data_IF_461682159999
#
_entry.id   IF_461682159999
#
_cell.length_a   1.000
_cell.length_b   1.000
_cell.length_c   1.000
_cell.angle_alpha   90.00
_cell.angle_beta   90.00
_cell.angle_gamma   90.00
#
_symmetry.space_group_name_H-M   'P 1'
#
loop_
_entity.id
_entity.type
_entity.pdbx_description
1 polymer ?
#
# COMPACT_ATOMS: atom_id res chain seq x y z
N UNK A 1 3.16 -16.91 37.90
CA UNK A 1 1.61 -15.49 37.84
C UNK A 1 2.82 -14.27 36.74
N UNK A 2 2.39 -14.04 35.38
CA UNK A 2 2.62 -13.33 34.57
C UNK A 2 1.52 -12.52 34.35
N UNK A 3 1.90 -10.86 34.72
CA UNK A 3 1.19 -10.49 35.07
C UNK A 3 0.22 -9.93 33.62
N UNK A 4 -0.78 -9.82 33.10
CA UNK A 4 -1.63 -9.45 32.50
C UNK A 4 -1.83 -8.16 32.48
N UNK A 5 -0.46 -7.29 32.12
CA UNK A 5 -0.71 -5.79 32.78
C UNK A 5 -0.44 -5.01 31.80
N UNK A 6 -0.18 -5.34 30.57
CA UNK A 6 0.12 -4.28 29.33
C UNK A 6 -0.02 -5.03 27.82
N UNK A 7 -1.28 -5.18 27.61
CA UNK A 7 -1.58 -5.15 26.10
C UNK A 7 -1.11 -4.01 24.91
N UNK A 8 0.46 -4.26 25.42
CA UNK A 8 1.37 -3.05 24.16
C UNK A 8 2.09 -4.04 23.85
N UNK A 9 2.08 -4.52 22.64
CA UNK A 9 2.75 -5.40 22.04
C UNK A 9 3.95 -4.56 21.85
N UNK A 10 5.31 -5.46 21.67
CA UNK A 10 6.90 -4.46 21.38
C UNK A 10 6.88 -3.94 20.24
N UNK A 11 7.84 -2.89 20.58
CA UNK A 11 7.63 -2.34 19.11
C UNK A 11 8.51 -2.74 17.78
N UNK A 12 9.47 -3.14 18.27
CA UNK A 12 10.43 -4.41 17.72
C UNK A 12 9.65 -5.77 17.47
N UNK A 13 8.76 -5.62 17.81
CA UNK A 13 8.00 -7.48 17.16
C UNK A 13 8.07 -7.62 15.64
N UNK A 14 7.30 -6.75 14.95
CA UNK A 14 7.42 -5.95 13.37
C UNK A 14 8.82 -6.79 12.82
N UNK A 15 9.88 -6.28 13.61
CA UNK A 15 11.26 -6.36 13.36
C UNK A 15 11.99 -7.55 13.33
N UNK A 16 11.31 -8.21 14.70
CA UNK A 16 12.58 -9.64 14.78
C UNK A 16 11.75 -10.54 14.51
N UNK A 17 11.67 -11.49 13.60
CA UNK A 17 10.94 -12.92 13.35
C UNK A 17 11.53 -13.97 14.35
N UNK A 18 12.45 -14.01 15.23
CA UNK A 18 12.72 -14.91 16.72
C UNK A 18 11.67 -14.41 17.65
N UNK A 19 10.85 -13.30 17.50
CA UNK A 19 10.41 -13.26 18.96
C UNK A 19 9.24 -14.14 19.19
N UNK A 20 9.40 -15.02 20.32
CA UNK A 20 8.65 -15.85 21.33
C UNK A 20 6.54 -15.46 21.10
N UNK A 21 6.49 -14.49 20.89
CA UNK A 21 5.30 -13.69 20.98
C UNK A 21 4.49 -13.96 19.17
N UNK A 22 5.63 -14.46 18.30
CA UNK A 22 4.81 -14.71 16.81
C UNK A 22 4.30 -16.11 17.06
N UNK A 23 4.52 -16.99 17.91
CA UNK A 23 3.71 -18.46 18.33
C UNK A 23 2.18 -18.10 18.85
N UNK A 24 2.36 -17.14 19.69
CA UNK A 24 1.01 -16.38 20.10
C UNK A 24 -0.03 -15.68 19.05
N UNK A 25 0.69 -15.48 18.22
CA UNK A 25 0.16 -14.30 17.23
C UNK A 25 -0.63 -15.52 15.98
N UNK A 26 0.24 -16.34 16.14
CA UNK A 26 0.33 -17.71 15.19
C UNK A 26 -1.42 -18.25 15.84
N UNK A 27 -1.17 -19.02 17.10
CA UNK A 27 -2.60 -19.38 18.07
C UNK A 27 -3.88 -18.24 18.21
N UNK A 28 -3.43 -17.01 18.50
CA UNK A 28 -4.56 -16.27 17.85
C UNK A 28 -5.68 -16.27 16.81
N UNK A 29 -4.28 -16.18 15.62
CA UNK A 29 -5.37 -16.29 14.25
C UNK A 29 -5.95 -17.86 14.01
N UNK A 30 -5.64 -18.68 14.82
CA UNK A 30 -6.64 -19.85 14.77
C UNK A 30 -7.60 -19.99 15.76
N UNK A 31 -7.43 -18.90 17.03
CA UNK A 31 -8.60 -18.61 17.48
C UNK A 31 -9.35 -17.80 17.08
N UNK A 32 -10.49 -17.81 16.63
CA UNK A 32 -11.52 -17.25 16.34
C UNK A 32 -11.98 -15.44 17.09
N UNK A 33 -11.00 -15.63 18.24
CA UNK A 33 -10.74 -14.28 18.97
C UNK A 33 -11.12 -12.86 18.36
N UNK A 34 -11.93 -12.67 18.10
CA UNK A 34 -12.48 -11.19 17.50
C UNK A 34 -12.24 -10.14 18.64
N UNK A 35 -11.60 -9.85 19.93
CA UNK A 35 -11.25 -8.93 20.40
C UNK A 35 -10.09 -8.18 20.65
N UNK A 36 -9.36 -9.25 19.81
CA UNK A 36 -7.84 -8.84 19.81
C UNK A 36 -7.50 -8.16 18.03
N UNK A 37 -8.60 -8.27 17.83
CA UNK A 37 -8.03 -7.64 15.94
C UNK A 37 -8.33 -5.79 16.23
N UNK A 38 -9.26 -4.98 16.69
CA UNK A 38 -9.27 -3.65 16.86
C UNK A 38 -7.73 -3.01 17.10
N UNK A 39 -7.01 -3.69 18.24
CA UNK A 39 -5.62 -3.34 18.07
C UNK A 39 -4.48 -3.77 17.17
N UNK A 40 -4.60 -5.04 16.74
CA UNK A 40 -3.73 -5.26 16.17
C UNK A 40 -3.63 -4.81 14.33
N UNK A 41 -4.98 -4.46 14.16
CA UNK A 41 -5.04 -3.73 12.91
C UNK A 41 -4.55 -2.43 13.02
N UNK A 42 -4.38 -1.53 13.68
CA UNK A 42 -3.68 -0.40 14.00
C UNK A 42 -2.12 -0.65 13.78
N UNK A 43 -1.47 -1.57 13.85
CA UNK A 43 -0.47 -1.98 13.79
C UNK A 43 0.02 -2.01 12.01
N UNK A 44 0.48 -1.66 11.00
CA UNK A 44 0.39 -1.89 9.76
C UNK A 44 1.75 -2.60 9.91
N UNK A 45 3.25 -2.19 10.28
CA UNK A 45 4.08 -3.28 10.56
C UNK A 45 3.87 -4.34 10.83
N UNK A 46 3.37 -4.22 12.12
CA UNK A 46 3.25 -6.01 12.51
C UNK A 46 2.42 -6.82 12.05
N UNK A 47 1.20 -6.31 11.07
CA UNK A 47 0.21 -6.73 9.99
C UNK A 47 1.61 -7.34 8.76
N UNK A 48 2.07 -6.22 8.22
CA UNK A 48 2.98 -6.54 6.93
C UNK A 48 4.03 -7.73 7.39
N UNK A 49 4.88 -7.47 8.85
CA UNK A 49 5.64 -8.68 8.91
C UNK A 49 4.80 -10.18 8.96
N UNK A 50 3.72 -9.72 9.75
CA UNK A 50 2.95 -11.11 9.64
C UNK A 50 2.47 -11.85 8.73
N UNK A 51 2.18 -11.25 7.52
CA UNK A 51 2.01 -11.97 6.15
C UNK A 51 3.79 -12.99 5.50
N UNK A 52 4.73 -12.11 5.84
CA UNK A 52 5.86 -12.95 5.79
C UNK A 52 6.29 -13.55 6.63
N UNK A 53 5.78 -13.95 7.75
CA UNK A 53 6.07 -14.53 8.81
C UNK A 53 5.50 -15.74 8.93
N UNK A 54 4.34 -15.34 9.38
CA UNK A 54 2.99 -17.11 9.71
C UNK A 54 2.80 -17.67 8.26
N UNK A 55 2.35 -19.32 8.94
CA UNK A 55 2.86 -20.22 8.22
C UNK A 55 1.54 -20.09 7.09
N UNK A 56 0.43 -19.89 7.27
CA UNK A 56 -0.55 -19.35 6.31
C UNK A 56 -0.85 -18.35 5.96
N UNK A 57 -0.50 -18.17 5.35
CA UNK A 57 -0.60 -16.23 4.81
C UNK A 57 -2.10 -16.03 4.17
N UNK A 58 -2.33 -17.19 3.53
CA UNK A 58 -3.97 -16.91 2.79
C UNK A 58 -4.91 -16.61 3.57
N UNK A 59 -5.04 -17.25 4.85
CA UNK A 59 -5.98 -17.00 5.63
C UNK A 59 -6.14 -16.05 6.34
N UNK A 60 -4.97 -15.62 6.81
CA UNK A 60 -4.48 -14.24 7.32
C UNK A 60 -4.71 -13.23 6.88
N UNK A 61 -4.47 -13.29 5.25
CA UNK A 61 -5.02 -12.30 4.58
C UNK A 61 -6.28 -11.98 4.11
N UNK A 62 -7.28 -13.17 4.60
CA UNK A 62 -8.34 -13.55 4.37
C UNK A 62 -9.01 -12.76 5.26
N UNK A 63 -8.67 -13.03 6.72
CA UNK A 63 -8.99 -12.70 7.99
C UNK A 63 -8.74 -11.19 8.17
N UNK A 64 -7.72 -10.93 7.28
CA UNK A 64 -7.89 -8.88 7.09
C UNK A 64 -9.31 -8.76 6.17
N UNK A 65 -9.55 -9.17 5.31
CA UNK A 65 -10.74 -8.74 4.25
C UNK A 65 -11.96 -8.57 5.29
N UNK A 66 -11.63 -10.09 6.26
CA UNK A 66 -13.14 -10.24 6.97
C UNK A 66 -13.31 -8.79 8.45
N UNK A 67 -11.94 -8.27 8.45
CA UNK A 67 -12.28 -7.23 9.59
C UNK A 67 -11.97 -6.22 8.80
N UNK A 68 -12.54 -6.17 7.70
CA UNK A 68 -12.73 -4.43 7.10
C UNK A 68 -11.15 -3.88 6.63
N UNK A 69 -9.81 -4.56 6.61
CA UNK A 69 -8.51 -3.90 7.07
C UNK A 69 -8.19 -4.06 5.20
N UNK A 70 -7.91 -2.81 4.65
CA UNK A 70 -7.60 -2.88 3.23
C UNK A 70 -5.85 -2.56 3.62
N UNK A 71 -5.04 -4.00 2.92
CA UNK A 71 -3.53 -4.03 2.79
C UNK A 71 -2.97 -3.04 1.93
N UNK A 72 -4.02 -2.34 1.33
CA UNK A 72 -2.95 -0.84 0.19
C UNK A 72 -3.15 0.11 1.05
N UNK A 73 -3.50 0.29 2.55
CA UNK A 73 -3.26 1.00 3.41
C UNK A 73 -1.73 1.33 4.40
N UNK A 74 -0.96 -0.14 3.96
CA UNK A 74 0.21 -0.25 4.37
C UNK A 74 0.82 0.39 3.91
N UNK A 75 2.14 1.18 4.29
CA UNK A 75 3.08 1.86 3.33
C UNK A 75 4.21 0.98 2.96
N UNK A 76 4.85 1.73 1.92
CA UNK A 76 6.20 0.48 1.06
C UNK A 76 7.16 0.81 2.39
N UNK A 77 7.41 1.29 3.04
CA UNK A 77 8.26 1.00 4.14
C UNK A 77 8.63 -0.25 4.82
N UNK A 78 6.30 -0.18 5.52
CA UNK A 78 6.43 -1.42 6.60
C UNK A 78 6.76 -2.43 5.52
N UNK A 79 6.37 -2.86 4.10
CA UNK A 79 6.46 -4.16 3.55
C UNK A 79 7.70 -4.41 3.28
N UNK A 80 8.59 -3.17 2.70
CA UNK A 80 10.17 -3.39 2.75
C UNK A 80 10.98 -3.92 3.92
N UNK A 81 10.38 -3.33 5.42
CA UNK A 81 10.70 -3.90 6.53
C UNK A 81 10.19 -4.87 7.02
N UNK A 82 9.60 -5.48 6.63
CA UNK A 82 8.63 -6.90 6.82
C UNK A 82 9.76 -7.85 5.73
N UNK A 83 9.88 -7.28 4.56
CA UNK A 83 10.56 -8.16 3.71
C UNK A 83 12.08 -8.40 4.27
N UNK A 84 12.60 -7.63 4.60
CA UNK A 84 14.19 -7.34 5.55
C UNK A 84 14.11 -7.92 6.89
N UNK A 85 13.22 -8.60 7.76
CA UNK A 85 13.13 -8.93 8.44
C UNK A 85 12.75 -10.80 8.41
N UNK A 86 11.87 -10.77 6.95
CA UNK A 86 11.95 -12.20 6.95
C UNK A 86 13.10 -13.13 6.04
N UNK A 87 13.65 -12.03 5.34
CA UNK A 87 14.95 -12.28 4.83
C UNK A 87 16.19 -12.73 5.73
N UNK A 88 16.52 -11.29 6.49
CA UNK A 88 17.25 -11.81 7.84
C UNK A 88 16.83 -13.37 8.51
N UNK A 89 15.76 -13.36 8.73
CA UNK A 89 15.69 -14.70 9.70
C UNK A 89 15.65 -16.04 8.74
N UNK A 90 15.42 -16.13 7.38
CA UNK A 90 15.78 -17.15 7.27
C UNK A 90 17.22 -17.69 6.82
N UNK A 91 18.07 -16.61 6.60
CA UNK A 91 19.48 -16.66 6.53
C UNK A 91 19.92 -16.86 8.01
N UNK A 92 19.56 -16.06 9.14
CA UNK A 92 19.77 -16.63 10.74
C UNK A 92 19.85 -18.17 10.75
N UNK A 93 18.15 -18.39 10.19
CA UNK A 93 17.80 -19.59 10.78
C UNK A 93 18.44 -21.31 9.88
N UNK A 94 19.08 -20.90 8.56
CA UNK A 94 19.42 -22.02 7.50
C UNK A 94 20.71 -22.33 7.91
N UNK A 95 21.48 -21.07 7.80
CA UNK A 95 23.24 -21.25 7.79
C UNK A 95 23.60 -21.25 6.33
N UNK A 96 24.91 -20.65 5.75
CA UNK A 96 25.81 -20.80 4.76
C UNK A 96 24.88 -20.59 3.55
N UNK A 97 25.55 -20.47 2.25
CA UNK A 97 25.29 -19.96 1.21
C UNK A 97 23.87 -19.92 0.77
N UNK A 98 23.45 -21.32 0.63
CA UNK A 98 21.81 -21.91 -0.07
C UNK A 98 20.79 -20.83 0.82
N UNK A 99 21.37 -20.56 1.70
CA UNK A 99 19.94 -19.86 2.83
C UNK A 99 19.73 -18.08 1.84
N UNK A 100 20.36 -17.83 0.96
CA UNK A 100 20.18 -16.35 0.31
C UNK A 100 18.92 -16.74 -0.39
N UNK A 101 19.51 -18.13 -1.54
CA UNK A 101 18.52 -18.19 -2.70
C UNK A 101 17.01 -18.46 -1.94
N UNK A 102 17.15 -19.56 -0.93
CA UNK A 102 16.04 -20.38 0.10
C UNK A 102 15.13 -18.93 0.10
N UNK A 103 15.35 -17.99 0.98
CA UNK A 103 15.08 -16.64 1.74
C UNK A 103 14.51 -16.10 0.28
N UNK A 104 15.00 -15.69 -0.84
CA UNK A 104 14.55 -15.16 -1.84
C UNK A 104 13.38 -16.07 -2.50
N UNK A 105 13.62 -17.26 -2.73
CA UNK A 105 11.69 -18.09 -3.14
C UNK A 105 11.09 -18.00 -2.27
N UNK A 106 11.49 -18.11 -1.17
CA UNK A 106 10.06 -18.05 -0.14
C UNK A 106 9.66 -16.77 -0.09
N UNK A 107 9.93 -15.67 0.04
CA UNK A 107 9.83 -13.97 -0.04
C UNK A 107 8.64 -14.16 -1.34
N UNK A 108 9.39 -14.38 -2.39
CA UNK A 108 8.82 -14.51 -3.46
C UNK A 108 7.55 -15.32 -3.90
N UNK A 109 7.44 -16.64 -3.26
CA UNK A 109 6.12 -17.12 -2.97
C UNK A 109 4.84 -16.20 -2.09
N UNK A 110 5.38 -15.54 -1.22
CA UNK A 110 4.73 -14.84 -0.45
C UNK A 110 4.01 -13.33 -0.96
N UNK A 111 5.14 -12.94 -2.15
CA UNK A 111 4.50 -11.68 -2.71
C UNK A 111 3.43 -12.23 -3.80
N UNK A 112 3.48 -13.39 -4.30
CA UNK A 112 2.60 -13.90 -5.26
C UNK A 112 1.42 -14.09 -4.85
N UNK A 113 1.20 -14.29 -3.54
CA UNK A 113 0.61 -14.69 -2.65
C UNK A 113 -0.64 -13.72 -2.84
N UNK A 114 0.18 -12.59 -1.95
CA UNK A 114 -0.43 -11.22 -2.09
C UNK A 114 -1.01 -10.80 -2.80
N UNK A 115 -0.38 -10.72 -3.89
CA UNK A 115 -0.59 -10.39 -5.47
C UNK A 115 -1.85 -10.80 -6.04
N UNK A 116 -2.29 -12.03 -5.16
CA UNK A 116 -3.43 -12.92 -6.11
C UNK A 116 -4.45 -12.10 -4.64
N UNK A 117 -4.89 -11.37 -4.14
CA UNK A 117 -5.41 -10.93 -3.03
C UNK A 117 -5.44 -9.83 -3.02
N UNK A 118 -4.47 -8.95 -3.24
CA UNK A 118 -4.99 -7.77 -3.54
C UNK A 118 -3.53 -6.94 -4.43
N UNK A 119 -4.49 -7.67 -5.78
CA UNK A 119 -3.84 -7.19 -7.07
C UNK A 119 -3.03 -5.16 -6.96
N UNK A 120 -3.99 -4.36 -6.49
CA UNK A 120 -3.31 -3.49 -6.40
C UNK A 120 -2.11 -2.81 -5.63
N UNK A 121 -1.56 -3.92 -5.01
CA UNK A 121 -0.12 -4.12 -4.62
C UNK A 121 1.04 -4.57 -5.40
N UNK A 122 0.83 -4.29 -6.95
CA UNK A 122 1.79 -5.30 -7.70
C UNK A 122 2.95 -4.40 -8.07
N UNK A 123 2.40 -2.20 -7.87
CA UNK A 123 3.91 -1.58 -7.87
C UNK A 123 4.49 -1.54 -6.95
N UNK A 124 4.07 -1.94 -5.98
CA UNK A 124 4.56 -1.99 -4.47
C UNK A 124 5.73 -2.82 -4.19
N UNK A 125 4.86 -4.23 -4.82
CA UNK A 125 5.77 -5.05 -4.37
C UNK A 125 7.36 -5.40 -5.64
N UNK A 126 6.35 -5.28 -6.76
CA UNK A 126 7.59 -4.95 -7.84
C UNK A 126 8.69 -4.09 -7.86
N UNK A 127 8.41 -3.36 -7.02
CA UNK A 127 9.52 -2.11 -6.21
C UNK A 127 10.64 -2.43 -5.41
N UNK A 128 9.95 -3.26 -4.49
CA UNK A 128 10.55 -4.37 -3.12
C UNK A 128 11.16 -5.05 -3.89
N UNK A 129 10.84 -5.71 -5.03
CA UNK A 129 12.02 -6.88 -5.93
C UNK A 129 12.90 -6.35 -6.35
N UNK A 130 13.05 -5.42 -7.37
CA UNK A 130 13.77 -4.35 -7.48
C UNK A 130 14.69 -3.99 -6.67
N UNK A 131 14.35 -3.29 -5.72
CA UNK A 131 15.31 -2.97 -4.38
C UNK A 131 16.36 -3.97 -4.00
N UNK A 132 15.31 -5.30 -3.43
CA UNK A 132 16.46 -6.23 -2.95
C UNK A 132 17.05 -7.39 -4.00
N UNK A 133 16.67 -7.19 -5.52
CA UNK A 133 17.31 -8.48 -6.24
C UNK A 133 17.46 -7.58 -7.84
N UNK A 134 17.57 -6.68 -7.72
CA UNK A 134 17.34 -5.86 -9.18
C UNK A 134 16.44 -6.82 -10.43
N UNK A 135 15.35 -7.06 -9.75
CA UNK A 135 14.49 -7.54 -11.02
C UNK A 135 13.60 -6.30 -11.43
N UNK A 136 13.79 -6.35 -13.00
CA UNK A 136 13.67 -4.81 -13.62
C UNK A 136 11.96 -5.95 -14.04
N UNK A 137 10.78 -5.53 -13.80
CA UNK A 137 9.62 -5.75 -13.59
C UNK A 137 8.82 -5.06 -15.04
N UNK A 138 7.93 -4.58 -15.81
CA UNK A 138 6.94 -3.51 -16.40
C UNK A 138 6.88 -2.26 -15.79
N UNK A 139 6.44 -2.36 -14.49
CA UNK A 139 6.30 -1.36 -13.50
C UNK A 139 7.27 -0.91 -13.25
N UNK A 140 8.47 -1.29 -13.10
CA UNK A 140 9.87 -0.85 -12.64
C UNK A 140 10.38 0.00 -13.72
N UNK A 141 10.35 -0.45 -14.96
CA UNK A 141 10.69 0.01 -16.36
C UNK A 141 10.14 1.36 -16.94
N UNK A 142 8.66 1.05 -16.52
CA UNK A 142 7.95 2.21 -16.81
C UNK A 142 8.06 3.20 -15.71
N UNK A 143 8.50 2.89 -14.73
CA UNK A 143 8.88 4.03 -13.35
C UNK A 143 10.15 4.83 -14.17
N UNK A 144 11.32 3.64 -14.71
CA UNK A 144 12.29 4.49 -15.10
C UNK A 144 11.89 5.30 -16.44
N UNK A 145 11.55 4.95 -17.11
CA UNK A 145 11.34 5.66 -18.33
C UNK A 145 10.58 6.89 -18.03
N UNK A 146 9.64 7.00 -17.07
CA UNK A 146 9.03 8.36 -16.67
C UNK A 146 9.84 9.33 -16.11
N UNK A 147 10.87 8.94 -15.27
CA UNK A 147 12.46 9.50 -14.96
C UNK A 147 12.84 10.18 -16.13
N UNK A 148 13.25 9.37 -17.01
CA UNK A 148 14.30 9.72 -17.74
C UNK A 148 13.66 11.00 -18.77
N UNK A 149 11.88 11.13 -18.51
CA UNK A 149 11.28 11.84 -19.94
C UNK A 149 10.78 12.52 -19.43
N UNK A 150 9.29 12.85 -18.67
CA UNK A 150 8.56 13.41 -18.39
C UNK A 150 7.66 12.29 -17.16
N UNK A 151 7.84 12.76 -16.26
CA UNK A 151 7.40 11.94 -15.03
C UNK A 151 5.50 12.05 -15.20
N UNK A 152 5.24 13.45 -15.32
CA UNK A 152 3.89 13.88 -16.12
C UNK A 152 3.11 13.19 -16.83
N UNK A 153 3.83 12.46 -17.54
CA UNK A 153 3.32 11.44 -18.65
C UNK A 153 2.42 10.44 -18.11
N UNK A 154 3.20 10.09 -17.54
CA UNK A 154 2.17 9.20 -15.80
C UNK A 154 0.30 9.65 -15.54
N UNK A 155 0.69 10.93 -15.54
CA UNK A 155 -0.71 11.41 -15.16
C UNK A 155 -1.03 11.72 -16.54
N UNK A 156 -0.86 11.90 -17.23
CA UNK A 156 -1.54 11.93 -18.70
C UNK A 156 -2.08 10.69 -19.17
N UNK A 157 -1.49 10.27 -18.52
CA UNK A 157 -2.37 8.95 -18.77
C UNK A 157 -3.47 8.27 -17.59
N UNK A 158 -3.46 8.89 -16.40
CA UNK A 158 -4.72 8.63 -16.01
C UNK A 158 -5.76 9.10 -16.60
N UNK A 159 -5.47 10.46 -17.11
CA UNK A 159 -6.76 12.00 -16.99
C UNK A 159 -6.76 12.12 -18.45
N UNK A 160 -5.70 12.65 -19.53
CA UNK A 160 -5.90 13.31 -20.61
C UNK A 160 -6.30 12.05 -21.56
N UNK A 161 -7.01 12.51 -22.81
CA UNK A 161 -7.85 12.16 -23.97
C UNK A 161 -8.64 11.10 -23.66
N UNK A 162 -9.25 10.56 -24.96
CA UNK A 162 -10.03 9.50 -24.93
C UNK A 162 -10.45 8.19 -24.60
N UNK A 163 -8.40 7.80 -24.49
CA UNK A 163 -8.10 6.50 -24.23
C UNK A 163 -7.21 6.92 -22.89
N UNK A 164 -7.56 7.68 -22.14
CA UNK A 164 -7.11 7.63 -20.63
C UNK A 164 -7.57 6.80 -19.81
N UNK A 165 -6.84 6.20 -18.57
CA UNK A 165 -7.42 5.39 -17.83
C UNK A 165 -8.58 5.70 -17.30
N UNK A 166 -8.76 6.76 -16.75
CA UNK A 166 -10.43 7.62 -16.28
C UNK A 166 -11.31 6.99 -17.19
N UNK A 167 -11.65 7.14 -18.36
CA UNK A 167 -12.26 6.93 -19.66
C UNK A 167 -12.53 5.65 -19.90
N UNK A 168 -11.44 5.01 -19.66
CA UNK A 168 -11.24 3.37 -20.43
C UNK A 168 -11.61 2.09 -19.42
N UNK A 169 -11.58 2.71 -17.91
CA UNK A 169 -11.39 2.07 -16.88
C UNK A 169 -12.70 2.01 -16.39
N UNK A 170 -13.00 3.32 -16.16
CA UNK A 170 -14.15 4.07 -15.04
C UNK A 170 -15.33 4.32 -15.89
N UNK A 171 -14.80 5.45 -16.19
CA UNK A 171 -16.31 6.35 -16.32
C UNK A 171 -16.83 5.80 -17.90
N UNK A 172 -17.06 4.99 -18.72
CA UNK A 172 -17.13 4.12 -19.78
C UNK A 172 -17.82 3.12 -19.42
N UNK A 173 -17.29 2.48 -18.18
CA UNK A 173 -17.87 1.19 -17.63
C UNK A 173 -18.63 1.43 -16.80
N UNK A 174 -18.92 2.67 -16.16
CA UNK A 174 -19.76 3.18 -15.17
C UNK A 174 -20.96 4.51 -15.90
N UNK A 175 -21.07 4.11 -16.57
CA UNK A 175 -21.89 5.38 -17.67
C UNK A 175 -23.30 5.24 -17.88
N UNK A 176 -23.94 4.16 -16.97
CA UNK A 176 -25.36 4.51 -16.73
C UNK A 176 -25.63 4.22 -15.08
N UNK A 177 -24.28 4.42 -14.26
CA UNK A 177 -24.53 3.96 -12.89
C UNK A 177 -24.99 5.49 -12.49
N UNK A 178 -26.28 5.63 -11.67
CA UNK A 178 -26.99 6.72 -11.20
C UNK A 178 -25.73 6.91 -9.50
N UNK A 179 -26.10 6.10 -8.76
CA UNK A 179 -25.48 5.98 -7.74
C UNK A 179 -24.15 6.01 -7.52
N UNK A 180 -23.38 7.02 -6.79
CA UNK A 180 -21.70 6.37 -6.79
C UNK A 180 -21.58 6.76 -5.31
N UNK A 181 -20.46 5.88 -4.68
CA UNK A 181 -19.71 5.72 -3.56
C UNK A 181 -19.45 7.38 -3.28
N UNK A 182 -19.99 8.22 -2.70
CA UNK A 182 -19.80 9.83 -2.28
C UNK A 182 -19.04 10.23 -1.24
N UNK A 183 -17.82 11.07 -1.28
CA UNK A 183 -17.65 11.30 0.48
C UNK A 183 -16.48 12.65 0.30
N UNK A 184 -16.86 13.70 1.29
CA UNK A 184 -16.25 14.20 1.26
C UNK A 184 -14.70 13.53 2.21
N UNK A 185 -14.15 12.43 2.14
CA UNK A 185 -13.05 11.79 2.64
C UNK A 185 -11.90 12.14 1.43
N UNK A 186 -12.04 12.39 0.49
CA UNK A 186 -10.75 12.67 -0.48
C UNK A 186 -10.02 14.12 -0.12
N UNK A 187 -10.53 14.98 0.15
CA UNK A 187 -10.43 16.25 0.53
C UNK A 187 -10.11 16.66 1.84
N UNK A 188 -10.26 15.53 2.82
CA UNK A 188 -10.08 15.07 4.13
C UNK A 188 -8.78 14.45 4.43
N UNK A 189 -8.38 12.96 3.55
CA UNK A 189 -7.27 12.57 2.94
C UNK A 189 -5.85 13.33 2.93
N UNK A 190 -6.39 14.42 1.24
CA UNK A 190 -5.55 15.06 0.86
C UNK A 190 -4.61 16.26 1.74
N UNK A 191 -5.48 16.93 2.48
CA UNK A 191 -5.46 18.12 3.58
C UNK A 191 -4.54 17.31 4.52
N UNK A 192 -4.94 15.84 4.91
CA UNK A 192 -3.94 15.32 6.01
C UNK A 192 -2.99 14.80 5.84
N UNK A 193 -2.78 14.47 4.40
CA UNK A 193 -1.34 13.97 3.60
C UNK A 193 -0.54 15.11 3.64
N UNK A 194 -1.07 16.54 3.01
CA UNK A 194 -0.14 17.85 2.82
C UNK A 194 0.20 17.91 3.96
N UNK A 195 -0.40 18.20 5.38
CA UNK A 195 -0.18 17.90 6.81
C UNK A 195 1.16 17.80 7.32
N UNK A 196 1.40 16.42 6.90
CA UNK A 196 2.43 15.52 7.27
C UNK A 196 3.37 15.02 5.81
N UNK A 197 3.04 15.87 4.78
CA UNK A 197 4.34 15.71 4.01
C UNK A 197 5.55 16.68 4.19
N UNK A 198 6.71 16.25 4.07
CA UNK A 198 8.11 16.81 3.68
C UNK A 198 7.43 18.11 2.45
N UNK A 199 8.74 18.94 2.59
CA UNK A 199 8.34 19.71 1.77
C UNK A 199 8.69 20.06 0.18
N UNK A 200 9.84 18.72 -0.24
CA UNK A 200 9.63 18.14 -1.76
C UNK A 200 7.76 18.01 -2.12
N UNK A 201 6.89 17.12 -1.41
CA UNK A 201 6.31 16.78 -1.93
C UNK A 201 4.85 17.76 -1.26
N UNK A 202 5.42 18.57 -0.49
CA UNK A 202 4.25 20.00 -0.30
C UNK A 202 4.29 20.63 -1.39
N UNK A 203 5.40 20.89 -2.48
CA UNK A 203 5.97 21.70 -3.61
C UNK A 203 5.36 21.12 -4.32
N UNK A 204 5.47 19.45 -4.86
CA UNK A 204 4.86 18.79 -5.94
C UNK A 204 3.27 19.47 -5.96
N UNK A 205 2.85 19.18 -4.66
CA UNK A 205 0.88 19.20 -4.68
C UNK A 205 0.69 20.56 -4.55
N UNK A 206 1.34 21.43 -3.98
CA UNK A 206 1.49 23.12 -4.80
C UNK A 206 1.53 23.15 -5.93
N UNK A 207 2.85 22.69 -7.32
CA UNK A 207 2.47 22.76 -8.65
C UNK A 207 1.57 21.90 -8.79
N UNK A 208 1.06 21.29 -8.49
CA UNK A 208 -0.40 20.95 -9.15
C UNK A 208 -1.75 21.34 -8.84
N UNK A 209 -1.40 22.38 -8.03
CA UNK A 209 -2.84 23.43 -8.02
C UNK A 209 -2.42 24.69 -8.66
N UNK A 210 -1.62 24.93 -9.00
CA UNK A 210 -0.88 25.91 -9.56
C UNK A 210 -1.03 26.16 -11.11
N UNK A 211 -0.61 25.35 -11.79
CA UNK A 211 -0.19 24.46 -12.92
C UNK A 211 -1.28 23.70 -14.12
N UNK A 212 -2.01 23.62 -14.75
CA UNK A 212 -3.15 22.94 -15.53
C UNK A 212 -2.24 21.81 -15.94
N UNK A 213 -1.14 22.07 -16.41
CA UNK A 213 -0.54 20.89 -16.93
C UNK A 213 0.53 20.14 -16.18
N UNK A 214 0.30 20.41 -15.02
CA UNK A 214 0.73 19.35 -13.38
C UNK A 214 -0.44 19.21 -12.50
N UNK A 215 -1.42 19.26 -13.17
CA UNK A 215 -2.66 18.44 -12.22
C UNK A 215 -2.95 17.00 -11.55
N UNK A 216 -2.18 16.58 -11.16
CA UNK A 216 -2.10 15.08 -10.00
C UNK A 216 -3.15 14.49 -10.16
N UNK A 217 -4.40 15.36 -9.68
CA UNK A 217 -5.89 14.54 -9.15
C UNK A 217 -6.73 15.22 -9.85
N UNK A 218 -7.56 14.15 -10.38
CA UNK A 218 -8.79 14.81 -11.15
C UNK A 218 -9.36 16.48 -10.49
N UNK A 219 -9.41 17.39 -11.41
CA UNK A 219 -9.66 18.92 -10.65
C UNK A 219 -11.13 19.02 -10.12
N UNK A 220 -12.12 17.99 -10.23
CA UNK A 220 -13.35 18.51 -9.85
C UNK A 220 -13.92 17.98 -8.66
N UNK A 221 -13.39 18.61 -7.63
CA UNK A 221 -13.23 18.14 -6.47
C UNK A 221 -14.77 18.17 -5.75
N UNK A 222 -15.91 19.11 -6.49
CA UNK A 222 -17.16 19.12 -6.10
C UNK A 222 -17.77 18.36 -6.77
N UNK A 223 -17.59 17.14 -7.91
CA UNK A 223 -18.00 16.19 -8.33
C UNK A 223 -18.53 15.02 -7.36
N UNK A 224 -19.27 14.55 -7.25
CA UNK A 224 -19.97 13.35 -6.42
C UNK A 224 -18.63 11.99 -7.08
N UNK A 225 -18.42 12.08 -8.09
CA UNK A 225 -17.42 11.22 -8.21
C UNK A 225 -15.83 10.76 -8.04
N UNK A 226 -15.77 12.32 -7.53
CA UNK A 226 -14.08 12.52 -6.68
C UNK A 226 -13.74 11.71 -5.84
N UNK A 227 -14.54 11.09 -4.95
CA UNK A 227 -13.36 10.09 -3.59
C UNK A 227 -13.42 8.85 -5.24
N UNK A 228 -13.85 8.81 -5.96
CA UNK A 228 -13.95 7.39 -6.88
C UNK A 228 -12.88 7.70 -7.37
N UNK A 229 -12.91 8.65 -7.92
CA UNK A 229 -11.84 8.96 -9.57
C UNK A 229 -10.16 9.33 -8.11
N UNK A 230 -10.20 10.23 -7.17
CA UNK A 230 -9.16 10.36 -6.48
C UNK A 230 -8.50 9.55 -5.30
N UNK A 231 -9.51 9.00 -4.86
CA UNK A 231 -8.80 8.12 -3.60
C UNK A 231 -7.74 6.94 -4.23
N UNK A 232 -7.95 6.38 -4.86
CA UNK A 232 -7.43 4.85 -5.08
C UNK A 232 -5.67 5.85 -5.84
N UNK A 233 -5.72 6.26 -6.58
CA UNK A 233 -4.15 7.61 -6.89
C UNK A 233 -3.95 7.97 -5.64
N UNK A 234 -4.53 8.70 -4.57
CA UNK A 234 -3.98 9.01 -3.41
C UNK A 234 -3.38 8.70 -2.59
N UNK A 235 -3.89 7.15 -2.27
CA UNK A 235 -3.88 6.32 -1.43
C UNK A 235 -2.32 5.71 -2.15
N UNK A 236 -2.22 5.45 -3.83
CA UNK A 236 -0.72 4.49 -3.99
C UNK A 236 0.50 5.56 -3.73
N UNK A 237 -0.06 7.09 -4.20
CA UNK A 237 1.08 8.17 -4.28
C UNK A 237 1.57 8.28 -3.01
N UNK A 238 0.83 8.27 -1.75
CA UNK A 238 0.77 8.06 0.13
C UNK A 238 1.74 7.11 0.35
N UNK A 239 1.48 5.59 -0.06
CA UNK A 239 1.62 4.53 0.37
C UNK A 239 3.63 4.29 -0.10
N UNK A 240 3.62 4.58 -1.08
CA UNK A 240 5.60 4.93 -1.73
C UNK A 240 5.88 6.23 -0.60
N UNK A 241 5.40 7.39 -0.23
CA UNK A 241 5.76 8.63 0.50
C UNK A 241 6.63 8.23 1.66
N UNK A 242 7.10 9.06 2.57
CA UNK A 242 7.70 8.61 3.96
C UNK A 242 6.54 9.17 4.47
N UNK A 243 5.47 9.98 4.33
CA UNK A 243 4.13 10.12 5.11
C UNK A 243 3.53 8.45 5.97
N UNK A 244 3.77 8.87 7.00
CA UNK A 244 2.67 7.80 7.98
C UNK A 244 1.27 7.37 7.58
N UNK A 245 0.92 6.16 6.88
CA UNK A 245 -0.29 5.80 6.58
C UNK A 245 -0.87 5.79 7.88
N UNK A 246 -0.84 5.88 9.40
CA UNK A 246 -1.60 5.69 10.44
C UNK A 246 -2.73 6.79 10.52
N UNK A 247 -2.91 7.18 9.96
CA UNK A 247 -4.17 8.34 9.54
C UNK A 247 -5.33 8.03 8.90
N UNK A 248 -4.90 6.40 8.31
CA UNK A 248 -6.37 5.65 7.73
C UNK A 248 -6.47 4.69 8.65
N UNK A 249 -5.75 4.10 9.47
CA UNK A 249 -5.69 2.80 11.02
C UNK A 249 -6.41 3.58 12.44
N UNK A 250 -6.68 5.11 12.92
CA UNK A 250 -7.30 5.54 13.45
C UNK A 250 -8.70 5.54 13.64
N UNK A 251 -9.17 5.35 12.56
CA UNK A 251 -10.71 5.79 11.87
C UNK A 251 -11.25 4.69 11.09
N UNK A 252 -12.11 3.57 11.91
CA UNK A 252 -12.87 2.72 10.77
C UNK A 252 -13.14 3.16 10.11
N UNK A 253 -14.48 4.46 9.96
CA UNK A 253 -15.13 4.49 8.60
C UNK A 253 -14.11 5.03 7.56
N UNK A 254 -12.53 5.06 7.61
CA UNK A 254 -11.96 5.44 6.89
C UNK A 254 -11.55 3.99 5.85
N UNK A 255 -11.00 3.48 6.41
CA UNK A 255 -11.08 1.62 5.62
C UNK A 255 -12.46 1.27 5.19
N UNK A 256 -13.12 1.59 6.06
CA UNK A 256 -14.34 0.92 5.85
C UNK A 256 -14.73 1.53 4.49
N UNK A 257 -14.14 3.20 4.15
CA UNK A 257 -15.31 3.78 2.42
C UNK A 257 -13.84 3.53 1.43
N UNK A 258 -12.82 2.82 1.98
CA UNK A 258 -11.59 2.03 0.92
C UNK A 258 -11.89 1.24 0.22
N UNK A 259 -12.93 0.01 1.38
CA UNK A 259 -13.33 -1.52 1.25
C UNK A 259 -14.85 -1.14 0.25
N UNK A 260 -15.49 0.04 0.53
CA UNK A 260 -16.60 0.59 -0.44
C UNK A 260 -16.20 0.66 -1.97
N UNK A 261 -14.91 1.91 -1.98
CA UNK A 261 -14.32 1.77 -3.30
C UNK A 261 -13.76 0.66 -3.91
N UNK A 262 -13.22 0.00 -3.35
CA UNK A 262 -12.60 -1.44 -3.74
C UNK A 262 -13.77 -2.35 -4.25
N UNK A 263 -14.78 -2.72 -3.86
CA UNK A 263 -15.93 -2.67 -4.19
C UNK A 263 -16.78 -2.93 -5.67
N UNK A 264 -17.20 -1.22 -5.12
CA UNK A 264 -17.22 -0.20 -6.05
C UNK A 264 -16.74 -0.64 -7.86
N UNK A 265 -15.27 -0.54 -7.78
CA UNK A 265 -14.53 -1.03 -9.01
C UNK A 265 -13.17 -1.34 -8.45
N UNK A 266 -13.20 -2.38 -8.78
CA UNK A 266 -11.92 -3.49 -7.99
C UNK A 266 -10.66 -2.78 -9.29
N UNK A 267 -10.98 -2.80 -10.49
CA UNK A 267 -10.31 -2.67 -11.77
C UNK A 267 -9.80 -1.78 -11.83
N UNK A 268 -10.56 -0.25 -11.09
CA UNK A 268 -10.24 0.90 -11.26
C UNK A 268 -9.79 1.11 -10.17
N UNK A 269 -9.55 0.88 -8.84
CA UNK A 269 -8.92 0.93 -7.47
C UNK A 269 -7.74 0.16 -8.10
N UNK A 270 -7.38 -0.54 -8.94
CA UNK A 270 -6.09 -1.67 -8.95
C UNK A 270 -5.23 -0.84 -9.82
N UNK A 271 -6.34 -0.20 -11.09
CA UNK A 271 -4.64 0.37 -11.88
C UNK A 271 -4.58 1.95 -11.42
N UNK A 272 -5.34 2.93 -10.94
CA UNK A 272 -5.40 3.62 -10.12
C UNK A 272 -4.50 4.28 -8.98
N UNK A 273 -4.43 3.34 -8.31
CA UNK A 273 -3.97 3.04 -7.00
C UNK A 273 -2.30 2.51 -7.67
N UNK A 274 -2.04 1.31 -8.60
CA UNK A 274 -0.56 1.20 -8.97
C UNK A 274 -0.49 2.36 -9.78
N UNK A 275 -0.82 3.46 -10.35
CA UNK A 275 -0.59 4.45 -11.51
C UNK A 275 -0.03 5.63 -10.23
N UNK A 276 -0.76 5.75 -9.11
CA UNK A 276 -0.21 6.62 -8.20
C UNK A 276 0.75 5.94 -7.33
N UNK A 277 1.19 5.03 -7.24
CA UNK A 277 2.53 4.78 -6.80
C UNK A 277 3.90 4.99 -8.17
N UNK A 278 3.30 4.54 -9.21
CA UNK A 278 4.53 4.98 -10.35
C UNK A 278 4.60 6.43 -10.34
N UNK A 279 3.43 7.23 -10.08
CA UNK A 279 3.71 8.58 -10.04
C UNK A 279 4.79 9.12 -8.79
N UNK A 280 4.35 8.80 -7.46
CA UNK A 280 4.86 8.90 -6.15
C UNK A 280 6.49 8.59 -6.43
N UNK A 281 7.10 7.65 -7.12
CA UNK A 281 7.80 7.03 -7.41
C UNK A 281 9.07 7.85 -8.49
N UNK A 282 8.18 8.39 -9.53
CA UNK A 282 8.70 9.32 -10.74
C UNK A 282 9.14 10.48 -10.01
N UNK A 283 8.13 11.10 -9.78
CA UNK A 283 8.19 12.50 -8.88
C UNK A 283 9.20 12.80 -7.94
N UNK A 284 10.35 11.03 -7.41
CA UNK A 284 10.95 11.36 -5.96
C UNK A 284 10.33 11.72 -4.78
N UNK A 285 8.90 11.18 -4.52
CA UNK A 285 8.26 11.36 -3.67
C UNK A 285 8.17 10.67 -2.90
N UNK A 286 9.21 8.71 -3.10
CA UNK A 286 9.10 7.97 -2.62
C UNK A 286 10.01 8.23 -1.31
N UNK A 287 9.90 6.51 -0.30
CA UNK A 287 10.65 6.70 0.81
C UNK A 287 12.32 6.06 0.24
N UNK A 288 13.56 7.19 -0.09
CA UNK A 288 14.52 6.52 -0.20
C UNK A 288 15.08 5.73 0.96
N UNK A 289 15.16 3.87 0.73
CA UNK A 289 16.00 3.57 1.62
C UNK A 289 17.53 3.74 0.96
N UNK A 290 19.11 4.15 1.61
CA UNK A 290 19.99 4.32 1.29
C UNK A 290 20.44 2.41 1.37
N UNK A 291 20.86 2.07 -0.21
CA UNK A 291 21.40 0.75 0.10
C UNK A 291 22.76 0.84 0.52
N UNK A 292 22.74 -0.31 1.93
CA UNK A 292 23.86 -0.30 2.98
C UNK A 292 24.30 -1.53 2.30
#
# INVERSE_FOLDING_TARGET
MVNHGSTELPSDLAANFHYPLWLEIDRLLLSNNTSLWPHFLQNHSLIAAAVFRLENECEFLNQLIKYNFSVELIGYSDWLNAVNACNKFWIDLLDGSDAQDMARLYIKGRIEAILQVAPSLSTVMAWIEYQRWDDLSESVLEVALAKSQDAYNLVDQLWQGEDSLLQTKLLRTHSSVEVWPSSKLFTKALNAFYKKSPQNIQRILDQSNSDQRRVLFWPLIHDYKCAVVNLPVLCGFWSMSSVPMAWWSHHPERQRFIKELLSFDPIWFQVAYNQGCKIALALDAHCEFNRE
#
